data_IF_263391085644
#
_entry.id   IF_263391085644
#
_cell.length_a   1.000
_cell.length_b   1.000
_cell.length_c   1.000
_cell.angle_alpha   90.00
_cell.angle_beta   90.00
_cell.angle_gamma   90.00
#
_symmetry.space_group_name_H-M   'P 1'
#
loop_
_entity.id
_entity.type
_entity.pdbx_description
1 polymer ?
#
# COMPACT_ATOMS: atom_id res chain seq x y z
N UNK A 1 31.27 37.16 -15.42
CA UNK A 1 31.65 35.34 -15.10
C UNK A 1 29.85 34.72 -14.96
N UNK A 2 29.93 33.86 -15.19
CA UNK A 2 28.61 32.96 -14.95
C UNK A 2 29.15 32.23 -13.83
N UNK A 3 27.97 32.55 -12.55
CA UNK A 3 28.22 31.64 -11.44
C UNK A 3 27.46 30.02 -11.94
N UNK A 4 28.14 28.52 -11.99
CA UNK A 4 27.92 28.01 -12.43
C UNK A 4 27.20 27.23 -11.06
N UNK A 5 26.15 27.59 -11.24
CA UNK A 5 25.17 26.64 -10.24
C UNK A 5 25.17 24.86 -10.39
N UNK A 6 26.09 24.37 -9.33
CA UNK A 6 26.60 23.48 -9.68
C UNK A 6 24.82 22.61 -8.40
N UNK A 7 23.71 22.32 -9.10
CA UNK A 7 22.79 21.30 -7.89
C UNK A 7 23.74 20.26 -7.55
N UNK A 8 23.96 20.34 -6.82
CA UNK A 8 24.54 18.80 -5.85
C UNK A 8 23.44 17.99 -6.43
N UNK A 9 23.31 16.71 -6.89
CA UNK A 9 22.98 15.88 -7.04
C UNK A 9 23.11 14.75 -6.15
N UNK A 10 21.58 15.82 -4.81
CA UNK A 10 22.36 14.21 -3.53
C UNK A 10 20.92 13.36 -4.10
N UNK A 11 22.16 12.36 -4.56
CA UNK A 11 21.21 10.54 -4.45
C UNK A 11 20.69 10.48 -3.53
N UNK A 12 19.41 9.74 -3.47
CA UNK A 12 19.03 9.89 -2.25
C UNK A 12 19.79 8.19 -1.10
N UNK A 13 19.48 8.18 0.03
CA UNK A 13 20.20 7.00 0.61
C UNK A 13 19.96 5.78 0.66
N UNK A 14 18.80 5.65 -0.41
CA UNK A 14 17.88 4.47 -0.33
C UNK A 14 17.75 4.25 -1.83
N UNK A 15 18.11 3.17 -2.78
CA UNK A 15 17.25 2.75 -3.70
C UNK A 15 15.81 2.59 -3.60
N UNK A 16 15.14 3.75 -4.09
CA UNK A 16 13.77 3.54 -3.99
C UNK A 16 13.25 2.32 -5.32
N UNK A 17 12.39 1.48 -4.73
CA UNK A 17 11.11 0.49 -5.81
C UNK A 17 11.08 1.41 -6.79
N UNK A 18 10.74 0.96 -8.16
CA UNK A 18 10.47 1.76 -8.95
C UNK A 18 8.98 2.10 -8.64
N UNK A 19 8.35 1.16 -7.90
CA UNK A 19 6.63 1.33 -7.90
C UNK A 19 6.14 2.54 -6.85
N UNK A 20 7.25 3.15 -6.00
CA UNK A 20 7.22 3.75 -4.86
C UNK A 20 6.33 3.42 -3.79
N UNK A 21 5.98 2.27 -3.70
CA UNK A 21 5.40 1.43 -2.36
C UNK A 21 6.01 1.49 -1.18
N UNK A 22 7.24 2.03 -0.98
CA UNK A 22 8.02 2.45 -0.04
C UNK A 22 8.24 3.57 0.49
N UNK A 23 7.46 4.59 -0.46
CA UNK A 23 7.58 6.28 -0.26
C UNK A 23 6.68 6.36 0.65
N UNK A 24 5.47 5.67 0.80
CA UNK A 24 4.21 5.35 1.49
C UNK A 24 4.21 4.69 2.18
N UNK A 25 4.86 4.45 3.51
CA UNK A 25 5.08 3.94 4.42
C UNK A 25 3.57 3.20 4.80
N UNK A 26 3.81 2.27 5.50
CA UNK A 26 2.58 1.60 6.64
C UNK A 26 1.89 3.06 7.21
N UNK A 27 0.63 3.34 7.23
CA UNK A 27 -0.70 3.70 7.21
C UNK A 27 -1.39 3.38 8.40
N UNK A 28 -1.34 3.61 9.33
CA UNK A 28 -2.85 3.57 10.47
C UNK A 28 -4.08 4.14 10.01
N UNK A 29 -5.39 3.45 9.69
CA UNK A 29 -6.26 4.08 9.46
C UNK A 29 -7.67 3.27 9.74
N UNK A 30 -8.74 3.92 9.56
CA UNK A 30 -9.98 3.32 10.93
C UNK A 30 -10.39 1.91 9.57
N UNK A 31 -10.51 0.54 10.03
CA UNK A 31 -11.30 -0.05 9.24
C UNK A 31 -12.01 -0.22 8.74
N UNK A 32 -12.80 -1.07 8.28
CA UNK A 32 -14.15 -1.47 7.68
C UNK A 32 -15.33 -1.10 8.73
N UNK A 33 -16.38 -0.55 8.28
CA UNK A 33 -17.65 -0.53 9.02
C UNK A 33 -17.93 -1.49 9.83
N UNK A 34 -18.09 -2.72 9.24
CA UNK A 34 -18.07 -4.07 10.08
C UNK A 34 -16.65 -4.12 11.06
N UNK A 35 -15.94 -4.13 11.14
CA UNK A 35 -15.21 -3.95 12.23
C UNK A 35 -14.55 -3.08 13.69
N UNK A 36 -15.92 -1.99 13.57
CA UNK A 36 -16.26 -1.70 15.08
C UNK A 36 -15.59 -0.03 15.02
N UNK A 37 -14.99 0.00 13.72
CA UNK A 37 -13.56 1.41 14.39
C UNK A 37 -12.59 0.67 14.59
N UNK A 38 -12.32 -0.49 14.46
CA UNK A 38 -10.96 -1.08 14.70
C UNK A 38 -9.49 -0.28 13.75
N UNK A 39 -8.73 0.24 14.29
CA UNK A 39 -7.41 0.04 13.19
C UNK A 39 -6.74 -0.56 12.82
N UNK A 40 -6.72 -0.37 11.50
CA UNK A 40 -6.16 -1.50 10.64
C UNK A 40 -5.14 -0.48 10.34
N UNK A 41 -3.98 -1.29 9.34
CA UNK A 41 -2.57 -1.07 9.10
C UNK A 41 -2.78 -1.28 7.60
N UNK A 42 -2.22 -0.43 7.02
CA UNK A 42 -2.46 0.08 5.40
C UNK A 42 -1.51 0.24 4.67
N UNK A 43 -1.19 -0.81 3.80
CA UNK A 43 0.09 -0.47 3.13
C UNK A 43 -0.51 -0.52 1.56
N UNK A 44 0.48 0.57 0.70
CA UNK A 44 0.10 0.34 -0.87
C UNK A 44 0.86 0.01 -1.41
N UNK A 45 -0.03 -1.01 -2.29
CA UNK A 45 1.18 -2.30 -3.61
C UNK A 45 1.48 -1.50 -5.20
N UNK A 46 2.17 -1.50 -5.31
CA UNK A 46 2.57 -1.00 -6.76
C UNK A 46 2.28 -2.49 -7.78
N UNK A 47 2.27 -1.35 -9.12
CA UNK A 47 1.90 -2.66 -9.75
C UNK A 47 2.63 -3.82 -10.22
N UNK A 48 4.16 -2.95 -10.22
CA UNK A 48 5.05 -4.07 -10.72
C UNK A 48 5.33 -5.60 -9.19
N UNK A 49 5.05 -4.80 -7.68
CA UNK A 49 5.04 -5.76 -6.53
C UNK A 49 3.71 -6.81 -6.91
N UNK A 50 3.13 -6.60 -7.74
CA UNK A 50 1.99 -7.12 -7.93
C UNK A 50 2.01 -8.55 -8.80
N UNK A 51 2.45 -9.57 -8.13
CA UNK A 51 2.58 -10.67 -9.17
C UNK A 51 1.82 -12.05 -9.13
N UNK A 52 0.86 -11.77 -8.36
CA UNK A 52 0.26 -13.01 -8.01
C UNK A 52 -1.74 -12.12 -8.03
N UNK A 53 -2.56 -13.62 -8.01
CA UNK A 53 -3.81 -13.13 -8.02
C UNK A 53 -4.28 -12.90 -6.14
N UNK A 54 -5.14 -12.41 -5.91
CA UNK A 54 -5.59 -12.32 -4.67
C UNK A 54 -7.14 -11.88 -4.94
N UNK A 55 -7.84 -12.54 -3.76
CA UNK A 55 -9.78 -11.76 -3.92
C UNK A 55 -9.97 -10.70 -2.99
N UNK A 56 -10.11 -9.52 -3.44
CA UNK A 56 -10.89 -8.41 -2.84
C UNK A 56 -12.07 -9.01 -1.98
N UNK A 57 -12.20 -8.49 -0.60
CA UNK A 57 -13.05 -8.77 0.45
C UNK A 57 -14.19 -7.93 0.04
N UNK A 58 -14.32 -6.82 -0.09
CA UNK A 58 -15.44 -5.61 -0.67
C UNK A 58 -16.41 -5.81 -2.02
N UNK A 59 -15.31 -6.54 -2.95
CA UNK A 59 -16.43 -6.74 -4.01
C UNK A 59 -16.24 -8.10 -4.80
N UNK A 60 -15.27 -8.92 -3.81
CA UNK A 60 -15.23 -10.27 -4.01
C UNK A 60 -14.62 -11.06 -5.84
N UNK A 61 -14.19 -9.80 -6.23
CA UNK A 61 -13.48 -10.35 -7.32
C UNK A 61 -12.39 -9.90 -7.23
N UNK A 62 -11.36 -10.84 -8.54
CA UNK A 62 -10.47 -10.98 -8.07
C UNK A 62 -9.55 -9.46 -8.55
N UNK A 63 -7.63 -9.43 -8.09
CA UNK A 63 -6.86 -8.34 -8.06
C UNK A 63 -5.74 -9.41 -9.06
N UNK A 64 -5.76 -8.67 -10.37
CA UNK A 64 -5.00 -10.00 -11.32
C UNK A 64 -3.50 -9.10 -10.56
N UNK A 65 -2.15 -9.55 -11.03
CA UNK A 65 -1.10 -9.30 -11.01
C UNK A 65 -1.23 -8.15 -12.11
N UNK A 66 0.36 -7.19 -11.49
CA UNK A 66 -0.34 -5.69 -11.98
C UNK A 66 -0.93 -5.05 -11.71
N UNK A 67 -1.63 -5.23 -11.37
CA UNK A 67 -2.64 -4.32 -10.51
C UNK A 67 -2.33 -3.62 -9.15
N UNK A 68 -1.85 -2.31 -9.40
CA UNK A 68 -1.72 -1.50 -7.69
C UNK A 68 -2.95 -1.60 -6.73
N UNK A 69 -2.77 -1.92 -5.70
CA UNK A 69 -3.94 -2.52 -4.57
C UNK A 69 -3.15 -1.98 -3.15
N UNK A 70 -4.39 -2.56 -2.58
CA UNK A 70 -4.30 -1.98 -0.87
C UNK A 70 -3.78 -3.50 -0.40
N UNK A 71 -3.16 -3.33 0.51
CA UNK A 71 -2.95 -4.51 1.53
C UNK A 71 -3.11 -4.00 3.03
N UNK A 72 -4.01 -4.58 3.45
CA UNK A 72 -4.94 -4.01 4.73
C UNK A 72 -4.73 -5.27 6.10
N UNK A 73 -4.46 -4.86 6.88
CA UNK A 73 -4.72 -5.83 8.42
C UNK A 73 -5.10 -5.21 9.55
N UNK A 74 -5.38 -5.76 10.69
CA UNK A 74 -6.19 -5.39 11.55
C UNK A 74 -4.65 -4.75 12.46
N UNK A 75 -4.56 -3.71 13.42
CA UNK A 75 -3.50 -3.80 14.28
C UNK A 75 -3.24 -4.33 15.60
N UNK A 76 -4.51 -4.50 16.32
CA UNK A 76 -4.44 -5.07 17.12
C UNK A 76 -5.40 -6.65 17.40
N UNK A 77 -6.01 -6.72 16.28
CA UNK A 77 -6.82 -8.07 16.68
C UNK A 77 -6.08 -9.06 15.05
N UNK A 78 -5.72 -10.16 15.53
CA UNK A 78 -5.53 -11.12 14.39
C UNK A 78 -3.97 -11.72 14.65
N UNK A 79 -3.61 -12.19 13.83
CA UNK A 79 -1.93 -12.49 13.47
C UNK A 79 -1.19 -11.52 12.97
N UNK A 80 -1.35 -10.14 12.87
CA UNK A 80 -1.01 -9.58 11.63
C UNK A 80 -1.00 -9.77 10.91
N UNK A 81 0.66 -10.17 10.33
CA UNK A 81 0.87 -10.10 9.00
C UNK A 81 -0.02 -11.46 8.41
N UNK A 82 -0.51 -12.36 8.98
CA UNK A 82 -0.92 -13.39 8.49
C UNK A 82 -2.46 -12.93 8.10
N UNK A 83 -3.07 -11.92 8.43
CA UNK A 83 -4.75 -11.45 8.22
C UNK A 83 -4.71 -10.05 6.97
N UNK A 84 -3.22 -10.59 5.96
CA UNK A 84 -3.24 -9.63 5.37
C UNK A 84 -4.31 -9.66 4.52
N UNK A 85 -5.73 -9.03 3.95
CA UNK A 85 -6.40 -8.96 3.05
C UNK A 85 -6.10 -7.72 2.01
N UNK A 86 -6.07 -8.53 1.05
CA UNK A 86 -5.42 -7.67 -0.20
C UNK A 86 -7.19 -6.46 -1.12
N UNK A 87 -7.57 -5.41 -1.35
CA UNK A 87 -8.27 -4.94 -1.87
C UNK A 87 -7.79 -4.00 -2.85
N UNK A 88 -8.27 -3.87 -3.75
CA UNK A 88 -9.11 -2.64 -4.91
C UNK A 88 -9.09 -1.42 -4.29
N UNK A 89 -7.80 -0.23 -4.65
CA UNK A 89 -7.75 1.08 -4.05
C UNK A 89 -9.06 1.64 -3.72
N UNK A 90 -9.90 1.41 -4.91
CA UNK A 90 -11.33 1.68 -4.87
C UNK A 90 -12.27 1.40 -4.21
N UNK A 91 -11.64 -0.18 -3.71
CA UNK A 91 -13.07 -0.57 -2.79
C UNK A 91 -12.48 -0.38 -1.14
N UNK A 92 -11.24 -0.47 -0.82
CA UNK A 92 -10.77 0.15 0.49
C UNK A 92 -11.43 1.62 0.71
N UNK A 93 -11.47 2.86 -0.10
CA UNK A 93 -11.61 3.95 -0.21
C UNK A 93 -13.04 4.00 0.30
N UNK A 94 -14.51 3.24 -0.39
CA UNK A 94 -15.83 2.93 -0.29
C UNK A 94 -16.06 2.13 0.93
N UNK A 95 -15.21 1.57 1.90
CA UNK A 95 -15.54 0.44 3.27
C UNK A 95 -16.10 0.96 4.13
#
# INVERSE_FOLDING_TARGET
>A
MPRRNRRQHQSPRYVLPRDGSTFIGTQEMEGPSWTNGEIFKVRQIGSAAATKFYVCPGCNQNIPPGVAHIVAWPKDTGRGVDDRRHWHKHCWSRR
#
